data_IF_138812891460
#
_entry.id   IF_138812891460
#
_cell.length_a   1.000
_cell.length_b   1.000
_cell.length_c   1.000
_cell.angle_alpha   90.00
_cell.angle_beta   90.00
_cell.angle_gamma   90.00
#
_symmetry.space_group_name_H-M   'P 1'
#
loop_
_entity.id
_entity.type
_entity.pdbx_description
1 polymer ?
#
# COMPACT_ATOMS: atom_id res chain seq x y z
N UNK A 1 -4.00 -7.82 -0.52
CA UNK A 1 -4.42 -7.04 -1.59
C UNK A 1 -3.21 -7.10 -2.44
N UNK A 2 -2.90 -7.32 -3.62
CA UNK A 2 -1.38 -7.65 -4.73
C UNK A 2 -1.19 -6.19 -4.88
N UNK A 3 -0.07 -5.98 -5.75
CA UNK A 3 1.04 -5.04 -5.86
C UNK A 3 0.23 -4.23 -7.08
N UNK A 4 0.03 -5.30 -8.07
CA UNK A 4 -0.67 -4.47 -9.41
C UNK A 4 -2.03 -4.46 -9.41
N UNK A 5 -2.66 -3.31 -9.90
CA UNK A 5 -4.29 -2.77 -10.01
C UNK A 5 -4.67 -3.55 -11.04
N UNK A 6 -5.76 -4.15 -11.01
CA UNK A 6 -6.80 -5.17 -11.83
C UNK A 6 -7.89 -3.97 -12.02
N UNK A 7 -7.88 -2.97 -11.40
CA UNK A 7 -9.47 -2.37 -11.28
C UNK A 7 -9.66 -1.67 -12.17
N UNK A 8 -9.03 -0.73 -12.94
CA UNK A 8 -8.94 0.01 -14.13
C UNK A 8 -9.82 -0.83 -15.39
N UNK A 9 -9.35 -2.58 -15.24
CA UNK A 9 -9.68 -3.18 -16.68
C UNK A 9 -10.89 -4.17 -15.93
N UNK A 10 -11.32 -3.93 -15.41
CA UNK A 10 -12.36 -4.76 -14.07
C UNK A 10 -13.51 -5.23 -15.23
N UNK A 11 -13.86 -4.30 -15.96
CA UNK A 11 -15.21 -4.52 -17.06
C UNK A 11 -14.76 -5.66 -17.96
N UNK A 12 -15.45 -6.65 -17.95
CA UNK A 12 -15.40 -8.10 -18.84
C UNK A 12 -14.03 -9.13 -18.10
N UNK A 13 -13.06 -8.32 -17.23
CA UNK A 13 -12.05 -9.36 -16.47
C UNK A 13 -12.48 -9.47 -15.77
N UNK A 14 -13.49 -9.57 -14.86
CA UNK A 14 -14.18 -10.46 -13.87
C UNK A 14 -14.94 -11.62 -14.61
N UNK A 15 -15.76 -11.39 -15.18
CA UNK A 15 -16.61 -12.52 -15.99
C UNK A 15 -15.23 -13.90 -16.79
N UNK A 16 -13.99 -12.85 -17.36
CA UNK A 16 -13.14 -14.06 -17.81
C UNK A 16 -12.60 -14.79 -16.61
N UNK A 17 -12.26 -13.72 -15.52
CA UNK A 17 -11.68 -14.46 -14.56
C UNK A 17 -12.32 -15.36 -13.75
N UNK A 18 -13.84 -15.77 -13.78
CA UNK A 18 -14.67 -16.50 -13.29
C UNK A 18 -15.19 -17.77 -14.59
N UNK A 19 -14.93 -17.78 -15.91
CA UNK A 19 -15.00 -18.68 -16.88
C UNK A 19 -13.97 -19.40 -17.28
N UNK A 20 -13.07 -18.68 -16.78
CA UNK A 20 -12.06 -19.39 -17.76
C UNK A 20 -10.75 -19.17 -16.88
N UNK A 21 -9.60 -20.58 -17.26
CA UNK A 21 -8.47 -20.60 -16.16
C UNK A 21 -7.26 -19.79 -16.44
N UNK A 22 -6.93 -18.72 -15.64
CA UNK A 22 -6.38 -17.32 -15.89
C UNK A 22 -4.97 -17.98 -15.18
N UNK A 23 -4.12 -16.81 -15.48
CA UNK A 23 -2.68 -16.91 -15.01
C UNK A 23 -3.19 -16.05 -13.18
N UNK A 24 -4.27 -15.78 -13.00
CA UNK A 24 -4.54 -14.85 -12.03
C UNK A 24 -4.96 -15.92 -10.84
N UNK A 25 -4.59 -15.29 -9.59
CA UNK A 25 -4.81 -16.17 -8.52
C UNK A 25 -5.88 -16.18 -7.55
N UNK A 26 -6.94 -16.21 -6.92
CA UNK A 26 -8.06 -16.14 -6.37
C UNK A 26 -8.40 -14.82 -5.38
N UNK A 27 -7.84 -14.15 -4.83
CA UNK A 27 -7.54 -13.00 -4.16
C UNK A 27 -7.93 -12.31 -5.47
N UNK A 28 -7.42 -12.22 -6.82
CA UNK A 28 -7.90 -10.64 -7.54
C UNK A 28 -9.89 -10.61 -7.81
N UNK A 29 -9.52 -12.37 -7.79
CA UNK A 29 -11.39 -12.70 -8.31
C UNK A 29 -11.89 -12.01 -6.65
N UNK A 30 -11.74 -12.46 -5.44
CA UNK A 30 -12.25 -12.12 -4.41
C UNK A 30 -12.56 -10.39 -4.11
N UNK A 31 -11.06 -9.99 -4.68
CA UNK A 31 -11.19 -8.18 -4.35
C UNK A 31 -11.93 -7.81 -5.13
N UNK A 32 -12.26 -8.26 -6.59
CA UNK A 32 -13.14 -7.42 -7.20
C UNK A 32 -14.91 -7.57 -6.94
N UNK A 33 -15.29 -9.06 -6.36
CA UNK A 33 -16.40 -9.11 -5.78
C UNK A 33 -16.05 -7.96 -4.73
N UNK A 34 -15.86 -8.36 -4.02
CA UNK A 34 -15.55 -6.89 -2.83
C UNK A 34 -15.94 -6.01 -2.98
N UNK A 35 -15.16 -5.22 -4.32
CA UNK A 35 -15.20 -3.87 -4.81
C UNK A 35 -16.25 -3.61 -5.24
N UNK A 36 -17.06 -4.20 -5.72
CA UNK A 36 -18.28 -4.43 -6.99
C UNK A 36 -19.18 -4.68 -6.19
N UNK A 37 -19.65 -5.25 -5.17
CA UNK A 37 -20.36 -5.15 -3.72
C UNK A 37 -20.91 -3.98 -3.80
N UNK A 38 -23.10 -3.74 -4.25
CA UNK A 38 -23.94 -2.79 -4.52
C UNK A 38 -23.51 -2.02 -2.64
N UNK A 39 -23.47 -0.80 -2.64
CA UNK A 39 -23.19 0.25 -1.27
C UNK A 39 -23.84 -0.33 -0.28
N UNK A 40 -23.67 -1.43 0.73
CA UNK A 40 -24.43 -1.96 1.75
C UNK A 40 -25.23 -0.61 2.74
N UNK A 41 -26.58 -0.46 2.50
CA UNK A 41 -27.28 0.30 3.33
C UNK A 41 -26.91 1.20 4.30
N UNK A 42 -25.87 -0.15 5.35
CA UNK A 42 -25.17 0.17 6.65
C UNK A 42 -23.61 0.69 6.61
N UNK A 43 -23.40 1.98 6.68
CA UNK A 43 -22.10 2.27 6.78
C UNK A 43 -21.18 1.79 8.13
N UNK A 44 -20.03 1.21 7.98
CA UNK A 44 -19.80 0.48 8.93
C UNK A 44 -18.84 2.09 9.94
N UNK A 45 -19.64 2.26 11.01
CA UNK A 45 -19.23 3.79 11.29
C UNK A 45 -18.07 3.58 11.80
N UNK A 46 -17.12 2.45 12.21
CA UNK A 46 -16.16 2.10 12.67
C UNK A 46 -14.68 2.64 12.03
N UNK A 47 -15.09 2.23 10.93
CA UNK A 47 -13.79 2.93 9.68
C UNK A 47 -14.47 4.29 8.91
N UNK A 48 -15.33 4.99 9.32
CA UNK A 48 -15.72 6.25 9.04
C UNK A 48 -14.40 7.00 9.01
N UNK A 49 -13.69 7.88 10.06
CA UNK A 49 -12.34 8.41 10.21
C UNK A 49 -11.65 7.93 9.00
N UNK A 50 -11.27 7.14 8.74
CA UNK A 50 -10.08 6.20 8.22
C UNK A 50 -10.38 6.21 6.93
N UNK A 51 -11.86 6.10 6.20
CA UNK A 51 -12.52 6.10 4.86
C UNK A 51 -12.53 7.97 4.87
N UNK A 52 -12.54 8.62 5.36
CA UNK A 52 -12.56 10.05 4.81
C UNK A 52 -11.00 10.52 4.72
N UNK A 53 -10.34 9.94 5.71
CA UNK A 53 -8.97 10.37 5.22
C UNK A 53 -8.62 10.00 3.81
N UNK A 54 -8.64 8.73 3.56
CA UNK A 54 -8.21 8.19 2.51
C UNK A 54 -9.28 8.55 0.98
N UNK A 55 -10.67 9.06 1.53
CA UNK A 55 -10.84 10.55 0.22
C UNK A 55 -9.89 11.72 0.24
N UNK A 56 -9.47 12.13 1.10
CA UNK A 56 -8.73 13.11 0.89
C UNK A 56 -7.47 13.20 0.49
N UNK A 57 -6.71 11.99 0.55
CA UNK A 57 -5.84 11.78 -0.19
C UNK A 57 -5.78 11.38 -1.87
N UNK A 58 -7.05 11.09 -1.82
CA UNK A 58 -7.38 11.49 -3.36
C UNK A 58 -8.04 12.39 -4.21
N UNK A 59 -7.59 13.32 -3.18
CA UNK A 59 -8.24 14.93 -3.58
C UNK A 59 -9.50 15.05 -3.38
N UNK A 60 -10.09 14.52 -2.44
CA UNK A 60 -11.45 14.32 -1.95
C UNK A 60 -12.26 13.73 -2.71
N UNK A 61 -11.84 12.79 -3.84
CA UNK A 61 -12.71 11.68 -4.73
C UNK A 61 -13.66 10.88 -4.40
N UNK A 62 -15.01 11.09 -4.43
CA UNK A 62 -15.60 9.75 -3.81
C UNK A 62 -15.65 8.64 -4.73
N UNK A 63 -15.36 7.06 -4.36
CA UNK A 63 -15.35 6.36 -5.41
C UNK A 63 -16.54 5.94 -6.01
N UNK A 64 -17.07 5.58 -6.71
CA UNK A 64 -18.36 4.80 -7.64
C UNK A 64 -18.34 3.77 -8.69
N UNK A 65 -19.19 3.24 -7.79
CA UNK A 65 -19.33 1.77 -9.18
C UNK A 65 -20.78 1.69 -9.94
N UNK A 66 -20.44 1.91 -11.08
CA UNK A 66 -21.64 1.87 -12.09
C UNK A 66 -21.50 1.07 -13.24
N UNK A 67 -22.64 -0.33 -13.32
CA UNK A 67 -22.47 -1.03 -14.58
C UNK A 67 -20.85 -1.73 -14.89
N UNK A 68 -19.95 -2.21 -13.87
CA UNK A 68 -19.29 -2.76 -13.35
C UNK A 68 -18.16 -1.95 -13.98
N UNK A 69 -17.96 -0.70 -14.03
CA UNK A 69 -17.07 0.53 -14.48
C UNK A 69 -17.04 1.20 -12.72
N UNK A 70 -15.52 1.72 -12.32
CA UNK A 70 -15.22 2.25 -11.59
C UNK A 70 -15.07 3.72 -11.61
N UNK A 71 -15.46 4.86 -11.10
CA UNK A 71 -15.60 6.27 -11.14
C UNK A 71 -14.81 6.81 -10.47
N UNK A 72 -13.95 7.56 -10.08
CA UNK A 72 -13.66 9.25 -9.02
C UNK A 72 -14.32 10.23 -9.71
N UNK A 73 -15.50 10.39 -8.28
CA UNK A 73 -15.99 11.65 -8.84
C UNK A 73 -14.87 12.51 -7.84
N UNK A 74 -14.64 13.64 -8.88
CA UNK A 74 -13.31 14.65 -8.10
C UNK A 74 -13.94 15.96 -8.83
N UNK A 75 -14.21 17.08 -7.43
CA UNK A 75 -14.64 17.77 -7.74
C UNK A 75 -16.12 18.55 -8.61
N UNK A 76 -16.61 17.23 -8.45
CA UNK A 76 -18.30 17.02 -9.33
C UNK A 76 -17.87 16.57 -10.90
N UNK A 77 -16.75 15.92 -11.12
CA UNK A 77 -16.71 15.19 -12.23
C UNK A 77 -16.44 14.03 -12.45
N UNK A 78 -17.10 13.15 -12.64
CA UNK A 78 -16.93 11.90 -12.65
C UNK A 78 -15.81 11.44 -13.56
N UNK A 79 -14.34 10.78 -13.31
CA UNK A 79 -13.71 10.04 -13.80
C UNK A 79 -13.43 8.42 -13.71
N UNK A 80 -13.31 8.38 -14.97
CA UNK A 80 -13.34 6.75 -15.44
C UNK A 80 -12.14 6.55 -14.61
N UNK A 81 -11.82 5.08 -13.92
CA UNK A 81 -11.06 4.97 -13.26
C UNK A 81 -9.80 4.49 -13.89
N UNK A 82 -9.87 3.89 -15.77
CA UNK A 82 -8.65 4.12 -16.32
C UNK A 82 -8.04 5.38 -16.78
N UNK A 83 -9.00 6.76 -16.48
CA UNK A 83 -8.74 7.78 -16.45
C UNK A 83 -7.46 8.23 -15.23
N UNK A 84 -7.36 7.28 -14.32
CA UNK A 84 -7.11 7.74 -12.81
C UNK A 84 -5.94 7.54 -12.46
N UNK A 85 -4.86 8.28 -11.45
CA UNK A 85 -3.36 7.71 -11.34
C UNK A 85 -3.57 6.72 -10.72
N UNK A 86 -2.39 5.33 -11.13
CA UNK A 86 -2.98 4.11 -10.55
C UNK A 86 -2.63 4.10 -8.90
N UNK A 87 -1.63 5.11 -8.19
CA UNK A 87 -2.16 5.00 -6.41
C UNK A 87 -3.06 5.48 -6.23
N UNK A 88 -3.97 6.39 -7.07
CA UNK A 88 -5.19 6.34 -6.92
C UNK A 88 -6.25 5.45 -6.61
N UNK A 89 -6.23 4.92 -7.82
CA UNK A 89 -6.74 3.63 -8.05
C UNK A 89 -6.74 2.36 -6.46
N UNK A 90 -5.50 2.41 -6.31
CA UNK A 90 -4.94 1.19 -5.34
C UNK A 90 -5.82 1.73 -4.43
N UNK A 91 -5.34 3.23 -3.88
CA UNK A 91 -6.24 3.63 -2.63
C UNK A 91 -7.77 3.57 -2.69
N UNK A 92 -8.37 3.67 -3.94
CA UNK A 92 -10.05 4.00 -3.70
C UNK A 92 -10.41 2.28 -3.79
N UNK A 93 -9.72 1.47 -4.32
CA UNK A 93 -9.59 -0.03 -3.81
C UNK A 93 -9.98 -0.60 -2.77
N UNK A 94 -9.02 0.21 -1.60
CA UNK A 94 -8.41 0.08 -0.20
C UNK A 94 -10.07 0.69 0.43
N UNK A 95 -10.62 1.34 0.05
CA UNK A 95 -11.50 2.76 0.73
C UNK A 95 -12.53 1.42 0.11
N UNK A 96 -13.08 1.24 -1.05
CA UNK A 96 -14.29 0.35 -1.38
C UNK A 96 -14.13 -0.84 -0.17
N UNK A 97 -13.14 -1.52 -0.20
CA UNK A 97 -13.02 -2.96 0.78
C UNK A 97 -13.29 -2.38 2.03
N UNK A 98 -12.44 -1.67 2.94
CA UNK A 98 -12.53 -1.06 4.23
C UNK A 98 -14.30 -0.78 4.38
N UNK A 99 -14.93 -0.02 2.98
CA UNK A 99 -16.20 0.52 3.01
C UNK A 99 -17.42 -0.84 2.88
N UNK A 100 -17.13 -1.80 2.16
CA UNK A 100 -18.01 -2.62 2.06
C UNK A 100 -17.65 -4.26 2.46
N UNK A 101 -16.51 -4.07 2.89
CA UNK A 101 -16.68 -6.03 3.47
C UNK A 101 -17.29 -5.79 4.71
N UNK A 102 -18.21 -6.41 4.44
CA UNK A 102 -19.46 -6.61 5.65
C UNK A 102 -18.86 -7.42 7.29
N UNK A 103 -18.04 -8.21 7.18
CA UNK A 103 -17.52 -8.84 8.07
C UNK A 103 -15.92 -8.10 9.13
N UNK A 104 -15.44 -7.16 7.95
CA UNK A 104 -14.25 -6.40 8.90
C UNK A 104 -14.71 -6.35 10.05
N UNK A 105 -14.17 -6.95 11.06
CA UNK A 105 -13.85 -7.34 12.34
C UNK A 105 -12.60 -6.89 12.88
N UNK A 106 -12.43 -6.16 14.27
CA UNK A 106 -11.09 -6.78 15.13
C UNK A 106 -10.52 -7.75 15.16
N UNK A 107 -9.93 -8.12 15.03
CA UNK A 107 -9.19 -9.81 14.95
C UNK A 107 -8.94 -10.02 12.91
N UNK A 108 -9.39 -9.36 12.39
CA UNK A 108 -9.46 -9.87 10.90
C UNK A 108 -7.93 -9.28 10.55
N UNK A 109 -6.84 -10.26 9.62
CA UNK A 109 -5.96 -10.00 9.35
C UNK A 109 -6.01 -9.05 7.57
N UNK A 110 -5.43 -8.26 7.47
CA UNK A 110 -4.89 -7.45 6.28
C UNK A 110 -3.90 -8.05 5.72
N UNK A 111 -3.19 -8.87 4.66
CA UNK A 111 -2.39 -9.27 3.82
C UNK A 111 -1.77 -8.19 2.90
N UNK A 112 -1.03 -7.08 2.64
CA UNK A 112 -0.97 -6.42 1.66
C UNK A 112 0.89 -6.34 1.21
N UNK A 113 0.69 -6.82 0.00
CA UNK A 113 1.87 -6.64 -1.12
C UNK A 113 2.30 -5.60 -1.84
N UNK A 114 3.27 -4.92 -1.54
CA UNK A 114 4.35 -3.46 -1.86
C UNK A 114 3.03 -2.52 -2.47
N UNK A 115 2.33 -1.74 -0.86
CA UNK A 115 1.26 -1.11 -0.73
C UNK A 115 1.71 0.05 -1.36
N UNK A 116 2.92 0.35 -1.22
CA UNK A 116 3.85 1.98 -1.37
C UNK A 116 3.89 1.83 -3.44
N UNK A 117 3.25 0.73 -4.19
CA UNK A 117 3.78 1.04 -5.45
C UNK A 117 3.08 1.74 -6.15
N UNK A 118 3.09 2.87 -6.91
CA UNK A 118 2.58 3.59 -7.64
C UNK A 118 2.39 5.21 -6.96
N UNK A 119 2.32 4.70 -5.52
CA UNK A 119 2.23 6.04 -4.63
C UNK A 119 3.59 7.13 -4.26
N UNK A 120 2.87 8.80 -4.54
CA UNK A 120 3.82 9.80 -4.17
C UNK A 120 4.68 9.57 -2.54
N UNK A 121 5.23 10.37 -2.48
CA UNK A 121 5.69 10.46 -1.29
C UNK A 121 4.66 11.17 0.23
N UNK A 122 3.81 12.08 -0.64
CA UNK A 122 2.97 12.69 0.24
C UNK A 122 1.67 11.34 0.42
N UNK A 123 1.08 10.67 -0.11
CA UNK A 123 0.56 9.98 -0.30
C UNK A 123 1.11 8.56 0.80
N UNK A 124 1.99 8.00 0.87
CA UNK A 124 2.57 7.48 1.80
C UNK A 124 2.47 7.34 3.16
N UNK A 125 2.71 8.49 3.60
CA UNK A 125 2.60 9.11 5.14
C UNK A 125 1.06 8.80 5.47
N UNK A 126 -0.08 9.54 4.37
CA UNK A 126 -1.03 9.37 4.50
C UNK A 126 -2.17 7.59 4.72
N UNK A 127 -0.90 6.73 3.74
CA UNK A 127 -1.31 5.26 3.71
C UNK A 127 -0.65 4.59 5.59
N UNK A 128 0.49 5.57 5.57
CA UNK A 128 1.05 4.84 7.25
C UNK A 128 0.16 5.10 8.55
N UNK A 129 -0.69 6.58 8.48
CA UNK A 129 -0.93 7.09 9.53
C UNK A 129 -2.79 5.64 9.35
N UNK A 130 -3.33 5.64 8.05
CA UNK A 130 -4.34 4.89 7.85
C UNK A 130 -3.99 3.43 8.25
N UNK A 131 -2.88 2.92 8.12
CA UNK A 131 -2.51 1.58 8.57
C UNK A 131 -2.59 1.63 10.04
N UNK A 132 -1.90 2.61 10.58
CA UNK A 132 -1.79 2.90 12.38
C UNK A 132 -3.00 3.06 13.06
N UNK A 133 -3.84 3.50 12.12
CA UNK A 133 -5.61 3.84 12.58
C UNK A 133 -6.04 1.85 12.85
N UNK A 134 -6.10 1.73 11.68
CA UNK A 134 -6.42 0.49 11.96
C UNK A 134 -6.14 -0.37 12.65
N UNK A 135 -4.88 -0.88 12.63
CA UNK A 135 -4.08 -1.36 14.10
C UNK A 135 -4.68 -1.44 15.10
N UNK A 136 -5.06 0.08 15.25
CA UNK A 136 -5.55 0.53 16.66
C UNK A 136 -7.00 -0.24 17.07
N UNK A 137 -7.69 -0.24 15.69
CA UNK A 137 -9.26 -0.82 16.09
C UNK A 137 -8.97 -2.09 16.00
N UNK A 138 -7.70 -3.00 16.06
CA UNK A 138 -7.78 -4.48 16.44
C UNK A 138 -7.89 -5.11 15.41
N UNK A 139 -6.87 -4.38 13.86
CA UNK A 139 -6.93 -5.18 13.10
C UNK A 139 -5.58 -5.79 12.90
N UNK A 140 -4.88 -6.73 12.44
CA UNK A 140 -3.99 -7.04 12.18
C UNK A 140 -3.30 -6.91 10.78
N UNK A 141 -2.20 -6.69 10.57
CA UNK A 141 -1.72 -5.59 9.20
C UNK A 141 -0.59 -6.34 8.92
N UNK A 142 -0.28 -6.97 7.42
CA UNK A 142 1.01 -8.07 7.73
C UNK A 142 1.24 -7.06 6.11
N UNK A 143 2.73 -6.30 5.90
CA UNK A 143 2.72 -5.44 4.67
C UNK A 143 4.11 -5.97 4.27
N UNK A 144 4.05 -6.46 3.23
CA UNK A 144 5.42 -6.90 2.13
C UNK A 144 5.74 -5.65 1.74
N UNK A 145 6.94 -4.77 1.85
CA UNK A 145 7.35 -3.53 1.20
C UNK A 145 9.00 -3.64 1.61
N UNK A 146 9.74 -3.23 0.20
CA UNK A 146 11.03 -2.71 -0.01
C UNK A 146 11.19 -1.21 0.14
N UNK A 147 10.29 -0.50 0.55
CA UNK A 147 10.13 1.45 0.73
C UNK A 147 10.64 1.50 2.18
N UNK A 148 11.46 2.05 2.10
CA UNK A 148 12.46 2.99 3.74
C UNK A 148 11.28 3.86 3.99
N UNK A 149 10.42 4.65 2.97
CA UNK A 149 9.73 5.33 3.59
C UNK A 149 8.85 5.22 4.32
N UNK A 150 8.22 4.33 3.61
CA UNK A 150 7.13 3.77 4.23
C UNK A 150 6.93 2.82 6.02
N UNK A 151 8.43 1.91 5.62
CA UNK A 151 8.37 2.00 6.80
C UNK A 151 9.15 2.82 8.09
N UNK A 152 9.63 3.83 7.77
CA UNK A 152 9.53 5.06 8.39
C UNK A 152 8.25 5.75 9.23
N UNK A 153 7.61 6.33 8.31
CA UNK A 153 5.91 6.67 8.49
C UNK A 153 5.53 5.56 9.80
N UNK A 154 5.31 4.58 9.39
CA UNK A 154 5.17 3.46 10.21
C UNK A 154 5.40 3.50 11.75
N UNK A 155 7.09 3.73 11.76
CA UNK A 155 7.38 4.03 12.87
C UNK A 155 7.05 5.52 13.62
N UNK A 156 7.06 6.44 13.04
CA UNK A 156 6.32 7.58 12.98
C UNK A 156 5.20 7.54 13.87
N UNK A 157 4.40 7.62 12.96
CA UNK A 157 2.90 6.87 13.34
C UNK A 157 2.28 6.01 14.59
N UNK A 158 3.58 5.13 14.82
CA UNK A 158 3.23 4.56 16.20
C UNK A 158 1.74 3.59 16.31
N UNK A 159 1.74 2.79 15.12
CA UNK A 159 1.24 1.46 14.87
C UNK A 159 1.47 0.47 15.94
N UNK A 160 -0.09 -0.07 16.03
CA UNK A 160 -0.11 -0.85 17.49
C UNK A 160 0.78 -1.94 17.24
N UNK A 161 1.37 -2.21 17.68
CA UNK A 161 2.21 -3.88 18.29
C UNK A 161 2.97 -3.82 16.81
N UNK A 162 4.06 -2.85 16.64
CA UNK A 162 4.19 -2.77 15.53
C UNK A 162 5.79 -3.70 15.51
N UNK A 163 5.71 -4.49 13.96
CA UNK A 163 6.95 -5.24 14.55
C UNK A 163 7.56 -5.06 13.04
N UNK A 164 9.05 -5.09 13.03
CA UNK A 164 9.70 -5.04 11.34
C UNK A 164 10.21 -6.64 11.66
N UNK A 165 10.35 -7.49 9.90
CA UNK A 165 10.84 -8.37 10.00
C UNK A 165 10.96 -8.69 8.47
N UNK A 166 12.72 -9.04 9.13
CA UNK A 166 13.34 -9.14 7.63
C UNK A 166 13.86 -10.52 7.61
N UNK A 167 13.43 -11.55 6.40
CA UNK A 167 13.84 -12.51 6.13
C UNK A 167 15.19 -12.92 5.37
N UNK A 168 16.00 -13.57 6.15
CA UNK A 168 17.57 -13.95 5.78
C UNK A 168 18.07 -15.68 5.11
N UNK A 169 18.62 -15.87 4.29
CA UNK A 169 19.14 -17.12 4.15
C UNK A 169 20.36 -17.24 4.74
N UNK A 170 20.48 -18.22 5.25
CA UNK A 170 21.70 -18.89 5.81
C UNK A 170 22.68 -20.03 4.67
N UNK A 171 23.84 -20.35 5.04
CA UNK A 171 24.89 -21.33 4.43
C UNK A 171 24.28 -22.53 4.64
N UNK A 172 23.56 -22.73 5.80
CA UNK A 172 22.84 -24.06 5.23
C UNK A 172 21.48 -24.49 4.33
N UNK A 173 21.02 -23.55 3.98
CA UNK A 173 20.27 -23.52 2.95
C UNK A 173 18.89 -23.28 3.40
N UNK A 174 18.83 -22.62 4.70
CA UNK A 174 17.66 -22.56 5.33
C UNK A 174 17.26 -21.17 5.32
N UNK A 175 15.81 -20.68 5.74
CA UNK A 175 15.44 -19.36 5.71
C UNK A 175 15.56 -18.68 7.30
N UNK A 176 16.00 -17.87 8.30
CA UNK A 176 15.71 -17.35 8.92
C UNK A 176 14.98 -15.90 9.20
N UNK A 177 14.21 -15.68 10.40
CA UNK A 177 13.95 -14.07 10.56
C UNK A 177 14.40 -13.99 11.75
N UNK A 178 15.03 -12.37 11.31
CA UNK A 178 14.63 -11.21 12.35
C UNK A 178 14.00 -10.41 12.96
N UNK A 179 13.47 -10.13 13.56
CA UNK A 179 12.28 -9.60 14.24
C UNK A 179 12.47 -8.43 15.17
N UNK A 180 12.03 -6.88 14.99
CA UNK A 180 12.44 -6.14 16.20
C UNK A 180 11.03 -5.40 16.15
N UNK A 181 11.06 -4.28 17.05
CA UNK A 181 10.16 -3.26 17.60
C UNK A 181 10.37 -1.70 16.94
N UNK A 182 11.49 -1.51 16.20
CA UNK A 182 11.91 -0.47 15.40
C UNK A 182 12.47 -1.12 14.57
N UNK A 183 12.65 0.07 13.75
CA UNK A 183 13.68 -0.25 12.66
C UNK A 183 15.22 -0.24 12.59
N UNK A 184 15.41 0.42 13.12
CA UNK A 184 16.97 0.43 14.02
C UNK A 184 17.10 -0.92 14.67
N UNK A 185 16.69 -1.64 15.59
CA UNK A 185 16.85 -2.95 15.81
C UNK A 185 16.85 -4.04 15.35
N UNK A 186 16.46 -3.87 13.76
CA UNK A 186 16.31 -4.88 12.57
C UNK A 186 17.65 -5.90 11.85
N UNK A 187 18.34 -6.77 12.28
CA UNK A 187 19.29 -7.43 11.89
C UNK A 187 19.05 -7.69 10.46
N UNK A 188 20.58 -7.97 9.93
CA UNK A 188 19.97 -8.42 8.35
C UNK A 188 19.10 -7.83 7.18
N UNK A 189 19.12 -6.56 7.37
CA UNK A 189 18.09 -5.38 6.65
C UNK A 189 18.56 -4.80 5.36
N UNK A 190 18.03 -5.92 3.90
CA UNK A 190 18.33 -5.52 3.41
C UNK A 190 18.44 -3.95 2.38
N UNK A 191 17.22 -3.50 2.69
CA UNK A 191 16.58 -2.47 2.52
C UNK A 191 17.74 -0.83 3.21
N UNK A 192 18.07 -0.98 4.47
CA UNK A 192 19.11 -0.55 4.89
C UNK A 192 20.40 -0.46 3.99
N UNK A 193 20.89 -1.67 4.08
CA UNK A 193 22.32 -1.98 3.11
C UNK A 193 22.18 -1.36 2.01
N UNK A 194 20.80 -1.20 1.02
CA UNK A 194 20.98 -0.81 0.11
C UNK A 194 21.40 0.82 0.23
N UNK A 195 20.62 1.31 0.66
CA UNK A 195 20.42 1.98 0.99
C UNK A 195 21.97 2.99 1.74
N UNK A 196 22.65 2.53 2.82
CA UNK A 196 23.74 3.50 3.09
C UNK A 196 24.72 2.53 2.10
N UNK A 197 24.37 1.68 1.17
CA UNK A 197 25.27 1.79 -0.18
C UNK A 197 25.38 2.69 -1.33
N UNK A 198 23.90 3.23 -1.41
CA UNK A 198 24.12 4.39 -2.46
C UNK A 198 24.32 5.89 -1.76
N UNK A 199 23.94 6.13 -0.16
CA UNK A 199 24.67 7.14 0.39
C UNK A 199 26.50 7.11 0.32
N UNK A 200 27.05 6.65 0.53
CA UNK A 200 28.42 5.73 0.79
C UNK A 200 28.82 6.70 -0.81
N UNK A 201 28.16 5.97 -1.88
CA UNK A 201 28.68 6.46 -3.32
C UNK A 201 27.85 8.14 -3.59
N UNK A 202 27.07 8.34 -3.17
CA UNK A 202 26.76 9.91 -3.13
C UNK A 202 27.66 10.60 -2.71
N UNK A 203 28.26 10.48 -1.52
CA UNK A 203 28.86 11.39 -0.53
C UNK A 203 30.68 10.88 -1.54
N UNK A 204 30.69 10.00 -1.98
CA UNK A 204 31.61 10.02 -2.61
C UNK A 204 32.23 10.66 -3.77
N UNK A 205 31.28 10.81 -4.85
CA UNK A 205 31.01 11.40 -5.73
C UNK A 205 31.24 13.41 -5.71
N UNK A 206 30.47 13.77 -3.94
CA UNK A 206 30.89 15.04 -3.95
C UNK A 206 32.06 15.10 -3.75
N UNK A 207 32.77 14.58 -2.86
CA UNK A 207 34.11 14.68 -2.74
C UNK A 207 34.81 14.39 -4.01
N UNK A 208 34.60 14.34 -4.82
CA UNK A 208 35.46 13.74 -5.99
C UNK A 208 34.92 15.17 -6.90
N UNK A 209 34.03 15.95 -6.73
CA UNK A 209 33.36 17.07 -7.19
C UNK A 209 34.18 18.33 -6.94
N UNK A 210 34.17 18.39 -5.11
CA UNK A 210 34.92 19.22 -4.72
C UNK A 210 36.31 19.57 -4.69
N UNK A 211 37.13 18.77 -5.19
CA UNK A 211 38.16 18.31 -5.36
C UNK A 211 38.65 18.79 -6.90
N UNK A 212 37.72 18.94 -8.06
CA UNK A 212 37.96 19.15 -9.03
C UNK A 212 37.68 21.00 -9.05
N UNK A 213 37.00 21.13 -8.49
CA UNK A 213 36.47 22.52 -8.26
C UNK A 213 37.82 23.41 -7.76
N UNK A 214 38.68 23.23 -7.13
CA UNK A 214 40.00 23.37 -6.91
C UNK A 214 41.17 23.76 -7.78
N UNK A 215 41.09 22.98 -9.07
CA UNK A 215 42.31 22.97 -9.77
C UNK A 215 41.83 23.86 -10.80
N UNK A 216 40.95 24.31 -11.32
CA UNK A 216 40.55 25.38 -11.97
C UNK A 216 40.66 27.22 -11.64
N UNK A 217 41.32 27.72 -10.95
CA UNK A 217 41.97 28.84 -10.67
C UNK A 217 43.60 29.53 -10.99
#
# INVERSE_FOLDING_TARGET
>A
MPAKDLIGHAKGLRSILKLYQTAFDQTYTDILDIAFLPSLQAENQLFQPILEKLKQYMGGGIPKVEEDQYFLNHKGKEIEFNLVAEGWRKIAVFWYILRNYPHLRSGDVILWDEPEANLNPSTLKGLAECLSDLSKLGLQIIVATHSYVLLKELEIHEARDLKFISLYTTDQQGVKASVATSYEGIEHNLIEKEFERIYRLDLGSWLERDNDGHQGR
#
